data_IF_483002359554
#
_entry.id   IF_483002359554
#
_cell.length_a   1.000
_cell.length_b   1.000
_cell.length_c   1.000
_cell.angle_alpha   90.00
_cell.angle_beta   90.00
_cell.angle_gamma   90.00
#
_symmetry.space_group_name_H-M   'P 1'
#
loop_
_entity.id
_entity.type
_entity.pdbx_description
1 polymer ?
#
# COMPACT_ATOMS: atom_id res chain seq x y z
N UNK A 1 -9.82 -15.65 0.50
CA UNK A 1 -10.21 -14.20 1.46
C UNK A 1 -10.53 -13.14 0.90
N UNK A 2 -11.71 -12.63 1.35
CA UNK A 2 -11.99 -11.27 -0.02
C UNK A 2 -11.83 -10.11 0.72
N UNK A 3 -11.50 -9.11 -0.02
CA UNK A 3 -11.29 -7.88 0.65
C UNK A 3 -12.49 -7.12 1.26
N UNK A 4 -12.91 -6.52 2.25
CA UNK A 4 -14.00 -5.90 3.19
C UNK A 4 -14.51 -7.02 3.34
N UNK A 5 -14.27 -8.37 3.39
CA UNK A 5 -15.45 -9.11 4.24
C UNK A 5 -14.85 -9.22 5.83
N UNK A 6 -15.59 -9.49 6.55
CA UNK A 6 -15.54 -10.11 8.08
C UNK A 6 -15.14 -11.65 7.94
N UNK A 7 -14.28 -11.88 8.74
CA UNK A 7 -14.67 -13.71 9.18
C UNK A 7 -14.23 -14.00 10.25
N UNK A 8 -14.98 -15.34 10.92
CA UNK A 8 -14.46 -15.93 11.64
C UNK A 8 -13.29 -16.82 11.71
N UNK A 9 -12.63 -17.12 12.29
CA UNK A 9 -11.31 -17.87 12.02
C UNK A 9 -10.89 -18.80 13.77
N UNK A 10 -11.38 -20.06 13.48
CA UNK A 10 -10.99 -20.97 14.44
C UNK A 10 -9.69 -21.83 14.22
N UNK A 11 -9.24 -22.37 15.10
CA UNK A 11 -8.04 -23.87 14.56
C UNK A 11 -6.75 -22.92 14.01
N UNK A 12 -6.32 -21.47 14.47
CA UNK A 12 -5.03 -21.08 14.15
C UNK A 12 -3.82 -21.33 15.48
N UNK A 13 -2.97 -20.46 14.72
CA UNK A 13 -1.53 -20.83 15.63
C UNK A 13 -1.14 -19.18 15.52
N UNK A 14 -0.92 -18.88 17.50
CA UNK A 14 -0.17 -17.82 17.74
C UNK A 14 1.39 -17.94 17.31
N UNK A 15 1.76 -16.72 17.02
CA UNK A 15 3.90 -17.35 17.23
C UNK A 15 3.72 -15.61 17.32
N UNK A 16 5.33 -15.74 18.01
CA UNK A 16 5.49 -14.12 18.31
C UNK A 16 5.96 -13.11 16.86
N UNK A 17 5.42 -12.12 16.50
CA UNK A 17 5.85 -11.35 15.29
C UNK A 17 6.93 -11.13 15.12
N UNK A 18 7.59 -10.89 13.83
CA UNK A 18 8.79 -11.13 13.52
C UNK A 18 9.38 -9.11 13.39
N UNK A 19 9.97 -8.75 13.51
CA UNK A 19 10.55 -7.58 13.61
C UNK A 19 10.74 -6.69 12.65
N UNK A 20 10.74 -7.28 11.32
CA UNK A 20 10.93 -6.95 9.94
C UNK A 20 9.34 -7.33 8.97
N UNK A 21 9.26 -6.25 8.30
CA UNK A 21 7.77 -5.85 7.61
C UNK A 21 7.14 -5.79 8.13
N UNK A 22 6.66 -5.19 8.99
CA UNK A 22 5.87 -4.98 9.92
C UNK A 22 4.60 -4.34 9.32
N UNK A 23 3.26 -4.58 9.54
CA UNK A 23 2.31 -3.79 9.11
C UNK A 23 1.62 -3.57 10.21
N UNK A 24 1.55 -4.08 11.42
CA UNK A 24 0.82 -3.64 12.66
C UNK A 24 1.90 -3.41 14.16
N UNK A 25 1.46 -2.85 15.13
CA UNK A 25 2.38 -3.62 16.20
C UNK A 25 2.11 -4.85 17.26
N UNK A 26 1.23 -5.17 16.49
CA UNK A 26 0.58 -7.21 17.06
C UNK A 26 2.27 -7.23 17.64
N UNK A 27 1.62 -8.00 19.21
CA UNK A 27 3.54 -8.55 18.95
C UNK A 27 3.00 -9.93 19.08
N UNK A 28 2.24 -10.31 18.06
CA UNK A 28 1.52 -11.96 17.72
C UNK A 28 0.97 -11.79 16.03
N UNK A 29 1.77 -12.77 15.33
CA UNK A 29 0.54 -13.57 14.23
C UNK A 29 0.27 -14.34 14.50
N UNK A 30 -0.78 -14.59 13.49
CA UNK A 30 -1.80 -15.60 13.57
C UNK A 30 -1.28 -16.28 11.99
N UNK A 31 -0.83 -17.66 12.36
CA UNK A 31 -0.79 -18.44 11.16
C UNK A 31 -1.83 -19.79 11.07
N UNK A 32 -2.20 -20.01 9.60
CA UNK A 32 -3.35 -21.13 9.07
C UNK A 32 -2.55 -22.24 9.31
N UNK A 33 -3.34 -23.04 9.71
CA UNK A 33 -2.88 -24.82 9.22
C UNK A 33 -3.60 -25.65 8.91
N UNK A 34 -3.32 -26.89 8.64
CA UNK A 34 -4.60 -27.80 7.49
C UNK A 34 -5.73 -27.72 8.15
N UNK A 35 -6.29 -27.64 9.12
CA UNK A 35 -7.12 -27.72 10.00
C UNK A 35 -8.15 -26.28 10.56
N UNK A 36 -7.38 -25.23 9.90
CA UNK A 36 -7.87 -24.24 10.16
C UNK A 36 -9.46 -23.65 9.55
N UNK A 37 -10.22 -22.89 10.08
CA UNK A 37 -11.36 -22.89 9.24
C UNK A 37 -11.76 -21.46 9.19
N UNK A 38 -12.23 -21.46 8.12
CA UNK A 38 -12.74 -19.46 7.95
C UNK A 38 -13.93 -19.44 7.37
N UNK A 39 -15.17 -18.53 8.46
CA UNK A 39 -16.43 -18.91 7.84
C UNK A 39 -16.41 -17.05 8.01
N UNK A 40 -17.07 -16.63 6.82
CA UNK A 40 -17.82 -15.45 6.52
C UNK A 40 -19.13 -14.91 8.09
N UNK A 41 -18.46 -14.32 8.32
CA UNK A 41 -19.47 -13.26 9.25
C UNK A 41 -20.59 -12.24 8.41
N UNK A 42 -21.99 -12.17 8.40
CA UNK A 42 -22.11 -11.55 7.81
C UNK A 42 -23.18 -10.30 8.38
N UNK A 43 -23.06 -10.65 9.59
CA UNK A 43 -23.60 -9.50 10.74
C UNK A 43 -22.45 -9.74 12.07
N UNK A 44 -21.87 -8.75 12.05
CA UNK A 44 -20.86 -8.85 12.87
C UNK A 44 -21.25 -7.59 13.93
N UNK A 45 -21.76 -8.07 15.23
CA UNK A 45 -21.94 -7.47 16.54
C UNK A 45 -21.15 -6.44 17.00
N UNK A 46 -19.84 -6.70 17.00
CA UNK A 46 -18.30 -5.89 17.17
C UNK A 46 -18.15 -4.63 16.05
N UNK A 47 -18.39 -3.65 16.34
CA UNK A 47 -17.60 -2.47 15.56
C UNK A 47 -15.94 -3.02 15.54
N UNK A 48 -15.45 -2.76 14.01
CA UNK A 48 -13.88 -2.61 13.98
C UNK A 48 -13.76 -1.31 13.99
N UNK A 49 -12.39 -0.90 14.53
CA UNK A 49 -11.52 0.45 14.28
C UNK A 49 -11.63 0.37 12.58
N UNK A 50 -11.50 1.74 12.26
CA UNK A 50 -11.63 1.58 10.98
C UNK A 50 -10.11 1.71 10.54
N UNK A 51 -10.02 1.46 9.30
CA UNK A 51 -8.63 1.34 8.49
C UNK A 51 -7.44 2.32 9.45
N UNK A 52 -7.09 1.54 10.20
CA UNK A 52 -5.75 2.53 10.89
C UNK A 52 -4.49 2.72 9.88
N UNK A 53 -4.62 3.72 9.06
CA UNK A 53 -3.10 4.48 8.45
C UNK A 53 -2.13 4.26 9.54
N UNK A 54 -1.14 4.16 8.98
CA UNK A 54 0.35 4.41 9.18
C UNK A 54 0.94 5.45 8.28
N UNK A 55 0.84 6.68 8.91
CA UNK A 55 1.46 8.08 8.11
C UNK A 55 2.70 7.93 8.63
N UNK A 56 3.43 8.39 8.32
CA UNK A 56 5.01 8.53 8.86
C UNK A 56 5.26 10.11 8.61
N UNK A 57 6.03 10.58 8.88
CA UNK A 57 7.17 11.89 8.43
C UNK A 57 8.40 11.32 7.48
N UNK A 58 8.64 13.02 6.88
CA UNK A 58 9.73 12.65 6.46
C UNK A 58 10.86 12.05 7.05
N UNK A 59 11.13 12.77 8.56
CA UNK A 59 12.10 12.09 8.93
C UNK A 59 12.43 11.09 10.00
N UNK A 60 10.96 10.74 9.91
CA UNK A 60 11.07 9.24 10.32
C UNK A 60 11.40 8.25 9.17
N UNK A 61 10.79 8.46 8.02
CA UNK A 61 11.30 7.68 6.87
C UNK A 61 12.93 7.87 6.58
N UNK A 62 13.56 9.42 6.83
CA UNK A 62 15.13 9.29 6.51
C UNK A 62 15.62 8.27 7.62
N UNK A 63 15.02 8.21 9.43
CA UNK A 63 15.46 7.39 9.68
C UNK A 63 15.57 6.13 10.33
N UNK A 64 14.19 5.79 9.41
CA UNK A 64 14.46 4.50 9.52
C UNK A 64 14.12 4.02 7.88
N UNK A 65 14.46 4.14 6.78
CA UNK A 65 14.68 3.84 5.58
C UNK A 65 15.57 2.65 5.53
N UNK A 66 15.28 1.80 4.63
CA UNK A 66 16.28 0.44 4.80
C UNK A 66 16.40 -0.42 6.10
N UNK A 67 16.27 -0.14 7.09
CA UNK A 67 15.55 -0.87 8.09
C UNK A 67 14.87 -1.98 8.39
N UNK A 68 14.19 -2.58 7.26
CA UNK A 68 13.22 -3.93 6.80
C UNK A 68 12.28 -3.68 7.84
N UNK A 69 11.83 -2.26 8.61
CA UNK A 69 11.24 -2.53 9.67
C UNK A 69 9.70 -2.58 9.31
N UNK A 70 9.04 -1.28 9.69
CA UNK A 70 7.73 -0.62 9.12
C UNK A 70 7.73 -0.55 7.97
N UNK A 71 6.80 -1.33 7.24
CA UNK A 71 5.73 -0.75 6.14
C UNK A 71 4.65 0.08 6.40
N UNK A 72 5.38 1.27 5.13
CA UNK A 72 4.64 2.72 5.58
C UNK A 72 3.39 2.91 4.60
N UNK A 73 2.34 3.21 5.18
CA UNK A 73 1.10 4.08 4.44
C UNK A 73 1.31 5.44 3.88
N UNK A 74 1.27 5.83 2.91
CA UNK A 74 1.47 6.74 1.94
C UNK A 74 0.50 7.45 1.38
N UNK A 75 0.60 8.97 1.61
CA UNK A 75 -1.30 9.91 1.33
C UNK A 75 0.24 10.92 0.76
N UNK A 76 -0.65 11.47 -0.27
CA UNK A 76 0.26 12.81 -1.08
C UNK A 76 -0.24 13.03 -2.51
N UNK A 77 -0.01 14.07 -2.95
CA UNK A 77 -0.37 14.31 -4.11
C UNK A 77 0.93 13.92 -4.82
N UNK A 78 -0.05 13.15 -6.17
CA UNK A 78 0.93 12.89 -7.31
C UNK A 78 1.48 14.16 -8.23
N UNK A 79 2.91 14.20 -8.19
CA UNK A 79 3.46 15.23 -9.02
C UNK A 79 4.00 15.13 -10.89
N UNK A 80 3.83 13.68 -10.66
CA UNK A 80 4.64 12.98 -11.91
C UNK A 80 4.42 11.51 -12.13
N UNK A 81 3.66 11.24 -13.12
CA UNK A 81 3.57 9.64 -13.34
C UNK A 81 4.45 8.94 -14.10
N UNK A 82 5.41 8.57 -14.55
CA UNK A 82 6.42 7.97 -15.55
C UNK A 82 6.78 9.40 -15.81
N UNK A 83 7.18 10.33 -15.64
CA UNK A 83 8.00 11.22 -16.01
C UNK A 83 7.25 12.58 -16.45
N UNK A 84 5.82 12.19 -16.56
CA UNK A 84 4.59 13.03 -17.45
C UNK A 84 3.94 14.09 -15.99
N UNK A 85 4.15 15.15 -16.08
CA UNK A 85 3.41 15.69 -15.35
C UNK A 85 1.56 15.45 -14.89
N UNK A 86 1.22 15.77 -13.48
CA UNK A 86 0.01 15.61 -13.67
C UNK A 86 -1.05 16.42 -14.33
N UNK A 87 -0.59 17.84 -14.20
CA UNK A 87 -1.33 19.13 -14.52
C UNK A 87 -1.14 18.94 -16.08
N UNK A 88 -0.65 18.28 -16.78
CA UNK A 88 -0.51 17.91 -18.41
C UNK A 88 -1.26 16.67 -18.63
N UNK A 89 -2.05 16.58 -17.57
CA UNK A 89 -2.97 14.87 -18.09
C UNK A 89 -2.18 13.86 -18.58
N UNK A 90 -1.47 13.22 -17.76
CA UNK A 90 -0.60 12.57 -18.27
C UNK A 90 -1.56 10.94 -19.02
N UNK A 91 -0.78 10.20 -19.86
CA UNK A 91 -1.16 9.29 -20.85
C UNK A 91 0.00 7.92 -20.32
N UNK A 92 -1.11 7.03 -19.90
CA UNK A 92 -0.33 5.75 -19.43
C UNK A 92 -0.44 4.67 -20.52
N UNK A 93 0.43 4.44 -20.86
CA UNK A 93 0.36 3.26 -21.96
C UNK A 93 0.81 2.08 -21.59
N UNK A 94 -0.45 0.97 -21.36
CA UNK A 94 -0.50 -0.05 -21.10
C UNK A 94 0.69 -0.90 -21.41
N UNK A 95 1.18 -0.99 -22.68
CA UNK A 95 2.07 -1.78 -23.40
C UNK A 95 3.68 -1.41 -23.03
N UNK A 96 3.73 -0.42 -22.95
CA UNK A 96 5.03 0.06 -21.96
C UNK A 96 5.13 -0.35 -20.46
N UNK A 97 3.95 0.09 -20.15
CA UNK A 97 3.74 -0.79 -18.71
C UNK A 97 3.89 -2.33 -18.43
N UNK A 98 2.93 -3.16 -19.64
CA UNK A 98 3.43 -3.96 -19.37
C UNK A 98 4.76 -4.98 -19.78
N UNK A 99 5.39 -3.77 -20.50
CA UNK A 99 6.99 -4.32 -20.66
C UNK A 99 7.97 -3.64 -19.64
N UNK A 100 7.91 -2.96 -19.53
CA UNK A 100 8.51 -2.45 -17.89
C UNK A 100 8.15 -2.55 -16.02
N UNK A 101 7.24 -3.56 -16.32
CA UNK A 101 6.23 -3.97 -15.00
C UNK A 101 6.46 -3.33 -14.09
N UNK A 102 6.38 -1.37 -14.25
CA UNK A 102 6.61 -0.88 -13.53
C UNK A 102 5.90 0.43 -13.58
N UNK A 103 5.54 1.26 -12.33
CA UNK A 103 5.09 3.20 -12.98
C UNK A 103 5.80 3.60 -11.61
N UNK A 104 6.41 4.60 -12.20
CA UNK A 104 7.15 5.85 -11.17
C UNK A 104 5.90 7.36 -10.72
N UNK A 105 5.73 6.78 -9.42
CA UNK A 105 5.22 8.25 -9.34
C UNK A 105 5.72 9.38 -8.19
N UNK A 106 6.04 10.47 -8.58
CA UNK A 106 6.80 11.56 -7.49
C UNK A 106 5.42 11.68 -6.55
N UNK A 107 5.50 11.89 -5.81
CA UNK A 107 4.59 11.79 -4.84
C UNK A 107 5.11 12.86 -3.38
N UNK A 108 3.86 13.98 -3.02
CA UNK A 108 4.35 14.82 -2.30
C UNK A 108 3.47 15.04 -1.01
N UNK A 109 3.48 14.45 -0.08
CA UNK A 109 3.11 14.53 1.54
C UNK A 109 3.16 16.51 1.58
N UNK A 110 1.42 15.96 2.82
CA UNK A 110 1.92 17.44 3.36
C UNK A 110 3.00 18.05 3.97
N UNK A 111 3.53 19.43 3.56
CA UNK A 111 5.07 20.26 3.84
C UNK A 111 5.94 18.67 3.55
N UNK A 112 5.92 17.39 2.77
CA UNK A 112 7.51 16.41 2.63
C UNK A 112 8.14 17.40 1.30
N UNK A 113 8.86 16.41 1.08
CA UNK A 113 9.31 16.52 -0.09
C UNK A 113 9.03 15.67 -0.59
N UNK A 114 9.10 15.63 -2.34
CA UNK A 114 8.84 15.04 -3.34
C UNK A 114 9.84 13.63 -3.18
N UNK A 115 9.36 12.92 -3.05
CA UNK A 115 9.42 10.83 -2.95
C UNK A 115 8.53 10.56 -4.47
N UNK A 116 9.82 9.39 -4.38
CA UNK A 116 9.32 8.25 -5.62
C UNK A 116 8.79 7.34 -5.44
N UNK A 117 7.78 6.90 -5.78
CA UNK A 117 6.61 5.68 -5.25
C UNK A 117 6.88 4.66 -6.47
N UNK A 118 7.66 3.51 -6.30
CA UNK A 118 7.35 2.25 -7.43
C UNK A 118 6.61 1.56 -7.00
N UNK A 119 5.31 1.51 -8.23
CA UNK A 119 4.48 0.23 -8.09
C UNK A 119 5.00 -1.14 -9.10
N UNK A 120 5.03 -1.67 -8.99
CA UNK A 120 5.60 -3.25 -9.45
C UNK A 120 4.76 -4.13 -9.98
N UNK A 121 4.37 -4.78 -10.95
CA UNK A 121 3.73 -5.48 -11.98
C UNK A 121 2.06 -5.23 -11.28
N UNK A 122 1.34 -5.96 -11.11
CA UNK A 122 -0.44 -6.06 -10.47
C UNK A 122 -0.55 -4.60 -10.29
N UNK A 123 0.32 -4.38 -8.97
CA UNK A 123 -0.09 -2.91 -8.11
C UNK A 123 -0.04 -1.99 -9.39
N UNK A 124 1.30 -2.43 -10.59
CA UNK A 124 1.11 -1.08 -11.80
C UNK A 124 -0.09 -1.25 -12.84
N UNK A 125 -0.04 -2.46 -12.83
CA UNK A 125 -1.18 -2.97 -14.03
C UNK A 125 -2.84 -2.25 -13.13
N UNK A 126 -3.12 -2.51 -12.32
CA UNK A 126 -4.04 -1.85 -11.22
C UNK A 126 -4.46 -0.41 -10.84
N UNK A 127 -3.18 -0.09 -11.26
CA UNK A 127 -2.95 1.21 -10.85
C UNK A 127 -3.54 1.94 -12.45
N UNK A 128 -2.81 1.44 -13.29
CA UNK A 128 -2.97 2.01 -15.20
C UNK A 128 -4.72 1.65 -14.93
N UNK A 129 -5.00 0.99 -15.12
CA UNK A 129 -6.47 0.55 -14.94
C UNK A 129 -7.55 1.24 -14.25
N UNK A 130 -7.18 1.28 -12.99
CA UNK A 130 -7.45 3.18 -12.43
C UNK A 130 -7.81 4.30 -12.56
N UNK A 131 -6.21 4.93 -12.71
CA UNK A 131 -5.71 5.93 -13.16
C UNK A 131 -6.84 5.99 -14.19
N UNK A 132 -7.15 5.41 -15.21
CA UNK A 132 -7.82 5.44 -16.82
C UNK A 132 -8.74 5.75 -16.52
N UNK A 133 -10.19 4.67 -15.62
CA UNK A 133 -10.91 4.99 -15.36
C UNK A 133 -12.08 5.91 -14.66
N UNK A 134 -11.14 7.00 -14.61
CA UNK A 134 -11.68 8.39 -13.71
C UNK A 134 -11.78 9.33 -15.11
N UNK A 135 -12.93 10.00 -14.63
CA UNK A 135 -13.15 11.01 -15.48
C UNK A 135 -12.08 12.20 -15.84
N UNK A 136 -12.00 12.64 -14.31
CA UNK A 136 -11.03 13.36 -14.48
C UNK A 136 -9.69 12.84 -14.01
N UNK A 137 -8.60 13.68 -14.53
CA UNK A 137 -6.73 13.15 -13.91
C UNK A 137 -6.72 13.21 -12.31
N UNK A 138 -6.77 11.88 -11.83
CA UNK A 138 -6.94 11.56 -10.29
C UNK A 138 -5.38 12.55 -9.84
N UNK A 139 -5.27 13.52 -8.90
CA UNK A 139 -4.41 13.84 -8.43
C UNK A 139 -4.12 13.41 -6.86
N UNK A 140 -4.35 12.63 -6.45
CA UNK A 140 -3.93 12.41 -4.39
C UNK A 140 -3.69 10.72 -4.81
N UNK A 141 -3.29 10.34 -4.65
CA UNK A 141 -2.77 8.37 -4.03
C UNK A 141 -2.53 8.59 -2.89
N UNK A 142 -3.84 7.63 -2.66
CA UNK A 142 -2.81 6.23 -1.34
C UNK A 142 -2.44 5.22 -1.36
N UNK A 143 -1.58 4.60 -0.93
CA UNK A 143 -0.88 3.51 -0.94
C UNK A 143 -0.50 2.66 0.34
N UNK A 144 -0.80 1.79 0.57
CA UNK A 144 -0.34 1.22 1.90
C UNK A 144 0.77 -0.28 1.69
N UNK A 145 0.96 -0.41 2.88
CA UNK A 145 2.44 -1.40 3.00
C UNK A 145 3.55 -1.05 2.17
N UNK A 146 4.03 0.09 1.72
CA UNK A 146 4.89 0.36 1.29
C UNK A 146 6.31 0.08 1.75
N UNK A 147 7.15 -0.02 1.28
CA UNK A 147 8.71 -0.73 1.40
C UNK A 147 9.26 0.30 1.29
N UNK A 148 10.14 1.05 2.61
CA UNK A 148 10.78 2.33 1.98
C UNK A 148 12.38 1.73 2.16
N UNK A 149 12.84 2.89 1.21
CA UNK A 149 14.32 2.67 0.55
C UNK A 149 15.04 3.54 0.29
N UNK A 150 16.15 4.07 0.53
CA UNK A 150 17.32 4.81 -0.32
C UNK A 150 17.73 3.84 -1.67
N UNK A 151 17.08 5.00 -2.80
CA UNK A 151 18.13 4.13 -4.27
C UNK A 151 19.48 5.49 -4.57
N UNK A 152 20.56 4.69 -4.40
CA UNK A 152 21.72 5.09 -4.71
C UNK A 152 21.84 6.23 -6.00
#
# INVERSE_FOLDING_TARGET
MKRGSVYKLNNFYGSRNKSVFRVADHTVTVSFSWNSELTVLQDCPTPFDEDSFRFHSFEEFQANCDLKGNLYHVVGHMKLVNGQSIVEAPVLDEVEIAKARRVLIHVQSHDGPVMKLYLWDQAARDFCKKFKSYVSTPTVLLVTTVNTKTLG
#
